data_IF_716752756731
#
_entry.id   IF_716752756731
#
_cell.length_a   1.000
_cell.length_b   1.000
_cell.length_c   1.000
_cell.angle_alpha   90.00
_cell.angle_beta   90.00
_cell.angle_gamma   90.00
#
_symmetry.space_group_name_H-M   'P 1'
#
loop_
_entity.id
_entity.type
_entity.pdbx_description
1 polymer ?
#
# COMPACT_ATOMS: atom_id res chain seq x y z
N UNK A 1 -68.78 40.31 3.21
CA UNK A 1 -68.02 40.63 4.26
C UNK A 1 -67.50 39.25 4.55
N UNK A 2 -66.37 38.91 4.12
CA UNK A 2 -65.23 38.16 4.36
C UNK A 2 -65.34 37.09 5.46
N UNK A 3 -65.07 35.48 5.49
CA UNK A 3 -64.60 35.38 6.80
C UNK A 3 -62.86 35.24 7.09
N UNK A 4 -62.36 35.34 8.25
CA UNK A 4 -60.55 34.76 8.07
C UNK A 4 -60.71 33.46 9.20
N UNK A 5 -59.53 32.93 8.65
CA UNK A 5 -59.44 31.36 8.73
C UNK A 5 -58.27 30.92 10.21
N UNK A 6 -58.12 29.42 10.20
CA UNK A 6 -57.68 28.11 10.50
C UNK A 6 -56.41 28.88 11.22
N UNK A 7 -56.32 27.87 12.31
CA UNK A 7 -55.16 27.59 13.06
C UNK A 7 -55.66 25.76 13.13
N UNK A 8 -54.37 25.65 12.10
CA UNK A 8 -53.68 23.94 12.33
C UNK A 8 -52.10 23.55 12.72
N UNK A 9 -52.00 23.23 13.43
CA UNK A 9 -50.59 22.58 13.69
C UNK A 9 -50.75 21.01 13.04
N UNK A 10 -49.34 20.80 11.93
CA UNK A 10 -48.99 19.43 12.76
C UNK A 10 -47.36 19.32 12.94
N UNK A 11 -47.04 18.34 13.44
CA UNK A 11 -45.84 17.71 14.32
C UNK A 11 -45.28 16.86 12.68
N UNK A 12 -43.78 16.98 13.06
CA UNK A 12 -42.46 16.30 12.59
C UNK A 12 -42.46 15.35 11.38
N UNK A 13 -40.93 15.62 10.99
CA UNK A 13 -40.69 15.24 9.66
C UNK A 13 -39.82 13.72 9.91
N UNK A 14 -40.36 13.97 8.48
CA UNK A 14 -39.60 12.91 8.09
C UNK A 14 -38.61 11.54 8.32
N UNK A 15 -40.03 10.55 8.06
CA UNK A 15 -39.21 8.55 7.99
C UNK A 15 -39.74 8.33 6.52
N UNK A 16 -39.24 9.02 5.68
CA UNK A 16 -39.43 7.79 4.33
C UNK A 16 -38.15 7.40 3.31
N UNK A 17 -37.83 6.29 3.60
CA UNK A 17 -36.85 5.60 2.75
C UNK A 17 -37.59 5.62 1.02
N UNK A 18 -36.84 6.24 0.69
CA UNK A 18 -36.80 6.11 -0.91
C UNK A 18 -35.76 4.74 -1.25
N UNK A 19 -37.12 4.10 -2.12
CA UNK A 19 -37.27 3.28 -2.73
C UNK A 19 -36.64 3.21 -4.36
N UNK A 20 -35.39 2.66 -4.86
CA UNK A 20 -34.76 3.36 -6.27
C UNK A 20 -35.30 2.11 -6.93
N UNK A 21 -36.90 2.51 -7.43
CA UNK A 21 -37.56 1.75 -8.92
C UNK A 21 -38.39 2.84 -9.19
N UNK A 22 -38.23 3.29 -10.48
CA UNK A 22 -39.04 4.89 -11.30
C UNK A 22 -38.67 6.10 -10.32
N UNK A 23 -38.08 6.48 -11.05
CA UNK A 23 -38.10 8.55 -10.90
C UNK A 23 -37.55 8.88 -11.96
N UNK A 24 -38.52 9.50 -13.19
CA UNK A 24 -37.68 9.90 -14.41
C UNK A 24 -37.18 11.36 -13.56
N UNK A 25 -35.97 11.46 -13.69
CA UNK A 25 -35.32 12.58 -13.27
C UNK A 25 -34.37 13.10 -14.42
N UNK A 26 -34.35 14.06 -15.04
CA UNK A 26 -33.94 14.75 -16.79
C UNK A 26 -32.55 14.44 -16.86
N UNK A 27 -32.04 13.92 -17.62
CA UNK A 27 -30.29 14.06 -18.38
C UNK A 27 -29.80 14.71 -18.63
N UNK A 28 -29.85 15.52 -17.36
CA UNK A 28 -29.54 17.20 -17.25
C UNK A 28 -28.28 17.36 -16.25
N UNK A 29 -28.55 16.71 -14.84
CA UNK A 29 -27.91 17.14 -13.65
C UNK A 29 -26.62 16.18 -13.40
N UNK A 30 -26.05 15.39 -14.66
CA UNK A 30 -25.32 14.56 -14.04
C UNK A 30 -23.83 15.06 -14.78
N UNK A 31 -23.59 16.21 -14.85
CA UNK A 31 -22.09 16.99 -15.57
C UNK A 31 -21.47 18.02 -14.62
N UNK A 32 -21.92 18.40 -13.73
CA UNK A 32 -21.01 19.13 -12.90
C UNK A 32 -20.85 19.23 -11.79
N UNK A 33 -19.89 17.60 -11.19
CA UNK A 33 -19.47 17.35 -10.07
C UNK A 33 -18.00 17.57 -10.63
N UNK A 34 -17.04 18.49 -9.91
CA UNK A 34 -15.81 18.62 -10.44
C UNK A 34 -14.98 17.43 -9.58
N UNK A 35 -14.36 16.56 -10.76
CA UNK A 35 -13.62 15.43 -10.36
C UNK A 35 -12.66 15.72 -10.18
N UNK A 36 -11.75 16.87 -9.71
CA UNK A 36 -11.04 17.42 -8.81
C UNK A 36 -10.94 17.65 -7.28
N UNK A 37 -12.89 17.51 -6.92
CA UNK A 37 -13.17 17.83 -5.44
C UNK A 37 -13.23 16.94 -4.47
N UNK A 38 -12.77 15.32 -5.58
CA UNK A 38 -12.62 13.82 -4.47
C UNK A 38 -11.17 13.72 -4.23
N UNK A 39 -9.92 14.13 -4.80
CA UNK A 39 -8.87 13.62 -5.53
C UNK A 39 -8.07 13.76 -3.42
N UNK A 40 -7.43 12.62 -3.13
CA UNK A 40 -6.77 12.18 -1.99
C UNK A 40 -8.42 12.29 -0.52
N UNK A 41 -9.69 12.34 -1.13
CA UNK A 41 -10.42 12.16 -0.05
C UNK A 41 -10.98 10.62 0.58
N UNK A 42 -11.46 10.39 1.93
CA UNK A 42 -11.86 8.44 1.91
C UNK A 42 -12.54 8.42 1.31
N UNK A 43 -12.64 7.01 0.16
CA UNK A 43 -13.30 6.25 -0.10
C UNK A 43 -14.79 5.74 0.41
N UNK A 44 -15.74 5.79 0.88
CA UNK A 44 -17.03 5.49 1.67
C UNK A 44 -17.30 3.62 1.36
N UNK A 45 -16.43 3.41 2.88
CA UNK A 45 -17.04 2.05 3.03
C UNK A 45 -18.47 1.64 3.65
N UNK A 46 -18.76 0.45 3.11
CA UNK A 46 -20.67 -0.09 3.30
C UNK A 46 -20.69 -0.34 4.37
N UNK A 47 -19.88 -1.44 4.83
CA UNK A 47 -20.21 -2.57 5.87
C UNK A 47 -18.91 -1.76 7.16
N UNK A 48 -19.86 -2.03 8.18
CA UNK A 48 -19.25 -1.58 9.84
C UNK A 48 -17.53 -1.85 9.94
N UNK A 49 -17.67 -3.51 9.52
CA UNK A 49 -16.15 -3.96 9.41
C UNK A 49 -15.04 -3.07 8.36
N UNK A 50 -16.02 -3.17 7.48
CA UNK A 50 -14.75 -2.05 6.22
C UNK A 50 -14.78 -0.64 6.73
N UNK A 51 -15.65 0.08 7.41
CA UNK A 51 -15.53 1.23 7.90
C UNK A 51 -14.09 1.22 9.17
N UNK A 52 -14.24 0.49 10.28
CA UNK A 52 -13.46 -0.26 11.10
C UNK A 52 -11.95 -0.52 10.87
N UNK A 53 -11.94 -1.47 9.69
CA UNK A 53 -10.30 -2.08 9.16
C UNK A 53 -10.23 -0.79 8.50
N UNK A 54 -10.64 0.33 7.52
CA UNK A 54 -10.34 1.52 6.64
C UNK A 54 -9.65 2.57 7.94
N UNK A 55 -10.16 2.89 8.81
CA UNK A 55 -10.18 3.69 10.16
C UNK A 55 -8.66 3.15 11.12
N UNK A 56 -8.71 1.92 10.92
CA UNK A 56 -7.16 0.79 11.23
C UNK A 56 -6.28 1.23 10.47
N UNK A 57 -6.65 1.38 9.67
CA UNK A 57 -5.32 1.72 8.36
C UNK A 57 -5.13 2.87 7.95
N UNK A 58 -5.67 3.95 7.94
CA UNK A 58 -5.76 4.95 7.59
C UNK A 58 -4.73 5.68 8.67
N UNK A 59 -5.22 5.23 10.28
CA UNK A 59 -4.74 5.88 11.15
C UNK A 59 -2.92 5.49 11.23
N UNK A 60 -3.14 4.31 10.95
CA UNK A 60 -1.22 3.97 10.88
C UNK A 60 -0.89 4.48 9.84
N UNK A 61 -1.34 4.40 8.63
CA UNK A 61 -0.40 5.17 7.39
C UNK A 61 -0.29 6.31 8.03
N UNK A 62 -1.17 7.36 8.33
CA UNK A 62 -1.26 8.90 8.61
C UNK A 62 0.05 9.01 9.46
N UNK A 63 0.48 8.13 10.11
CA UNK A 63 1.50 8.50 11.58
C UNK A 63 2.73 8.51 10.79
N UNK A 64 3.11 7.51 9.22
CA UNK A 64 4.04 7.01 8.97
C UNK A 64 4.75 8.82 8.83
N UNK A 65 4.46 10.28 7.97
CA UNK A 65 5.24 11.15 7.91
C UNK A 65 5.39 11.40 9.57
N UNK A 66 5.24 11.64 10.67
CA UNK A 66 5.46 11.88 11.76
C UNK A 66 6.95 10.90 12.04
N UNK A 67 7.37 9.55 11.69
CA UNK A 67 8.00 8.65 11.70
C UNK A 67 9.33 9.27 11.17
N UNK A 68 9.22 10.22 10.12
CA UNK A 68 10.38 10.51 9.73
C UNK A 68 11.04 11.83 10.89
N UNK A 69 10.78 12.33 11.49
CA UNK A 69 11.46 13.06 12.06
C UNK A 69 11.24 12.52 14.16
N UNK A 70 10.67 11.90 14.47
CA UNK A 70 10.80 11.01 15.21
C UNK A 70 10.81 9.97 15.40
N UNK A 71 11.36 9.48 16.89
CA UNK A 71 11.94 8.11 16.94
C UNK A 71 13.19 6.95 16.09
N UNK A 72 12.96 6.25 17.28
CA UNK A 72 13.87 5.07 16.17
C UNK A 72 13.82 4.93 14.89
N UNK A 73 12.59 4.46 14.47
CA UNK A 73 12.10 3.69 13.56
C UNK A 73 11.39 4.98 12.36
N UNK A 74 12.10 4.49 10.82
CA UNK A 74 11.63 4.64 10.00
C UNK A 74 10.22 3.91 9.48
N UNK A 75 9.36 4.69 8.24
CA UNK A 75 8.18 3.74 7.99
C UNK A 75 8.58 2.23 7.26
N UNK A 76 7.48 1.57 7.48
CA UNK A 76 7.94 -0.04 7.18
C UNK A 76 8.26 -0.08 6.10
N UNK A 77 8.62 0.99 4.99
CA UNK A 77 8.69 0.90 3.73
C UNK A 77 10.09 1.28 3.00
N UNK A 78 11.00 1.90 4.07
CA UNK A 78 12.04 2.82 4.32
C UNK A 78 12.99 2.57 5.17
N UNK A 79 14.16 1.36 4.44
CA UNK A 79 15.14 1.15 5.20
C UNK A 79 16.58 2.08 6.00
N UNK A 80 16.27 1.57 7.38
CA UNK A 80 17.81 2.51 7.48
C UNK A 80 19.08 2.60 6.82
N UNK A 81 19.79 3.46 6.85
CA UNK A 81 21.35 3.22 6.57
C UNK A 81 22.62 2.74 7.63
N UNK A 82 22.08 3.24 8.71
CA UNK A 82 22.37 2.79 9.94
C UNK A 82 22.53 0.98 10.16
N UNK A 83 21.05 0.76 9.50
CA UNK A 83 20.90 -1.10 10.15
C UNK A 83 21.84 -1.94 8.96
N UNK A 84 22.44 -1.13 8.02
CA UNK A 84 23.29 -1.52 6.83
C UNK A 84 24.69 -1.54 6.86
N UNK A 85 25.38 -0.47 8.04
CA UNK A 85 26.18 0.25 7.70
C UNK A 85 26.83 0.17 9.19
N UNK A 86 27.19 -0.68 10.45
CA UNK A 86 27.07 -0.56 11.82
C UNK A 86 27.96 0.74 12.39
N UNK A 87 28.79 1.32 11.32
CA UNK A 87 30.13 2.77 11.40
C UNK A 87 28.84 3.64 12.22
N UNK A 88 27.16 3.85 11.08
CA UNK A 88 26.30 5.07 11.40
C UNK A 88 25.10 4.83 12.58
N UNK A 89 25.41 3.39 13.34
CA UNK A 89 24.35 2.94 14.36
C UNK A 89 24.45 3.82 15.57
N UNK A 90 25.92 3.98 15.70
CA UNK A 90 25.98 4.59 17.34
C UNK A 90 25.23 6.06 17.23
N UNK A 91 25.57 7.28 15.93
CA UNK A 91 25.58 8.16 15.98
C UNK A 91 23.85 8.80 15.81
N UNK A 92 22.90 7.61 14.95
CA UNK A 92 21.43 7.50 14.63
C UNK A 92 20.66 7.49 16.35
N UNK A 93 21.22 6.08 16.86
CA UNK A 93 20.80 5.91 18.11
C UNK A 93 21.27 7.10 19.14
N UNK A 94 22.39 8.03 19.72
CA UNK A 94 22.42 8.99 20.16
C UNK A 94 21.31 10.45 19.72
N UNK A 95 21.74 10.28 18.25
CA UNK A 95 20.26 12.00 18.41
C UNK A 95 19.09 11.46 18.22
N UNK A 96 18.65 10.01 18.56
CA UNK A 96 17.19 9.73 18.84
C UNK A 96 16.50 9.85 17.47
N UNK A 97 17.26 10.58 16.04
CA UNK A 97 16.98 10.31 14.69
C UNK A 97 17.74 9.77 13.80
N UNK A 98 17.52 9.36 12.56
CA UNK A 98 18.26 8.70 11.52
C UNK A 98 18.75 10.08 10.67
N UNK A 99 19.55 10.54 11.01
CA UNK A 99 21.64 11.46 10.64
C UNK A 99 21.37 10.49 9.17
N UNK A 100 21.43 8.80 9.07
CA UNK A 100 21.79 8.54 8.15
C UNK A 100 21.16 8.62 7.06
N UNK A 101 20.24 9.12 6.56
CA UNK A 101 19.22 9.24 5.47
C UNK A 101 20.16 9.84 4.47
N UNK A 102 20.15 9.53 3.06
CA UNK A 102 20.38 10.51 1.75
C UNK A 102 19.89 11.58 1.67
N UNK A 103 20.64 12.21 0.69
CA UNK A 103 19.74 13.70 0.54
C UNK A 103 18.21 14.10 0.52
N UNK A 104 17.93 12.63 -0.31
CA UNK A 104 15.85 12.85 -0.69
C UNK A 104 15.29 12.75 0.48
N UNK A 105 15.44 11.62 1.23
CA UNK A 105 14.79 11.35 1.98
C UNK A 105 15.20 12.69 3.39
N UNK A 106 16.51 13.38 3.56
CA UNK A 106 16.60 14.10 4.47
C UNK A 106 16.00 15.60 4.53
N UNK A 107 16.09 15.34 3.15
CA UNK A 107 14.88 16.55 2.69
C UNK A 107 13.57 16.50 2.88
N UNK A 108 13.26 15.08 2.96
CA UNK A 108 11.61 15.00 3.27
C UNK A 108 11.62 15.04 4.74
N UNK A 109 12.57 14.38 5.52
CA UNK A 109 12.59 14.63 7.01
C UNK A 109 11.89 15.92 7.81
N UNK A 110 13.11 17.03 6.81
CA UNK A 110 13.37 18.31 7.09
C UNK A 110 11.62 18.85 6.60
N UNK A 111 11.35 18.69 5.54
CA UNK A 111 9.99 19.18 5.07
C UNK A 111 8.79 19.07 6.15
N UNK A 112 8.57 17.14 6.04
CA UNK A 112 7.80 17.05 7.46
C UNK A 112 7.92 17.58 8.63
N UNK A 113 9.33 17.95 9.22
CA UNK A 113 9.17 18.40 10.42
C UNK A 113 8.38 19.98 10.26
N UNK A 114 8.91 20.92 9.32
CA UNK A 114 8.35 21.99 8.85
C UNK A 114 6.62 22.31 8.89
N UNK A 115 6.47 20.87 8.18
CA UNK A 115 4.89 20.85 8.00
C UNK A 115 4.16 20.31 9.90
N UNK A 116 5.36 19.59 10.50
CA UNK A 116 4.30 19.47 11.85
C UNK A 116 4.24 20.68 12.76
N UNK A 117 5.57 21.67 12.45
CA UNK A 117 5.60 22.36 13.71
C UNK A 117 4.74 23.93 12.87
N UNK A 118 4.21 23.71 11.75
CA UNK A 118 3.48 24.81 11.28
C UNK A 118 2.50 25.49 11.68
N UNK A 119 2.51 26.79 11.56
CA UNK A 119 1.09 27.78 12.35
C UNK A 119 0.30 27.87 11.06
N UNK A 120 -0.48 28.44 11.30
CA UNK A 120 -1.94 29.02 10.15
C UNK A 120 -1.22 29.79 9.28
N UNK A 121 0.09 30.51 9.95
CA UNK A 121 0.55 31.88 9.25
C UNK A 121 1.74 31.56 8.16
N UNK A 122 2.30 30.21 8.69
CA UNK A 122 3.56 29.50 7.98
C UNK A 122 2.87 28.07 7.12
N UNK A 123 1.43 28.06 6.95
CA UNK A 123 1.16 26.85 6.56
C UNK A 123 1.52 26.80 5.15
N UNK A 124 1.12 27.77 4.26
CA UNK A 124 0.95 28.22 2.65
C UNK A 124 2.69 27.90 2.44
N UNK A 125 3.43 28.62 2.98
CA UNK A 125 5.09 28.72 2.95
C UNK A 125 5.20 27.22 3.13
N UNK A 126 5.24 26.74 4.04
CA UNK A 126 5.79 25.16 4.18
C UNK A 126 4.98 23.84 2.70
N UNK A 127 4.15 24.27 2.33
CA UNK A 127 3.14 23.56 1.67
C UNK A 127 3.79 23.99 -0.17
N UNK A 128 4.29 25.70 -0.40
CA UNK A 128 5.04 25.94 -1.27
C UNK A 128 6.17 25.40 -1.84
N UNK A 129 6.78 24.91 0.08
CA UNK A 129 8.30 24.21 -0.34
C UNK A 129 8.21 22.65 -0.48
N UNK A 130 7.18 22.47 -0.13
CA UNK A 130 6.78 20.72 -0.34
C UNK A 130 6.35 20.83 -2.05
N UNK A 131 6.22 21.73 -2.43
CA UNK A 131 5.27 21.40 -3.63
C UNK A 131 6.66 21.85 -4.90
N UNK A 132 7.55 22.87 -4.54
CA UNK A 132 8.60 23.09 -5.06
C UNK A 132 9.40 22.14 -5.11
N UNK A 133 9.88 21.26 -3.60
CA UNK A 133 10.70 19.81 -3.76
C UNK A 133 10.42 19.02 -4.75
N UNK A 134 8.50 18.85 -5.15
CA UNK A 134 8.11 18.07 -6.25
C UNK A 134 8.54 18.28 -7.43
N UNK A 135 8.81 19.62 -7.60
CA UNK A 135 8.53 20.45 -8.98
C UNK A 135 10.24 19.63 -9.24
N UNK A 136 10.74 19.93 -8.57
CA UNK A 136 12.53 19.38 -8.87
C UNK A 136 12.69 18.14 -9.07
N UNK A 137 12.11 17.13 -7.97
CA UNK A 137 11.73 15.70 -8.71
C UNK A 137 11.44 15.65 -9.99
N UNK A 138 10.29 15.77 -10.27
CA UNK A 138 9.58 15.77 -11.33
C UNK A 138 10.55 16.34 -12.77
N UNK A 139 11.35 17.54 -12.31
CA UNK A 139 12.41 17.88 -13.64
C UNK A 139 13.90 16.61 -13.36
N UNK A 140 14.33 16.83 -12.62
CA UNK A 140 15.79 16.08 -12.21
C UNK A 140 15.66 14.27 -12.58
N UNK A 141 14.30 13.38 -12.72
CA UNK A 141 14.31 12.08 -12.15
C UNK A 141 14.51 11.29 -13.63
N UNK A 142 14.58 11.74 -14.77
CA UNK A 142 15.20 11.09 -15.96
C UNK A 142 17.12 11.14 -15.24
N UNK A 143 17.98 11.74 -14.44
CA UNK A 143 19.26 11.46 -14.32
C UNK A 143 19.33 10.53 -12.90
N UNK A 144 18.18 10.40 -12.35
CA UNK A 144 18.30 9.49 -10.76
C UNK A 144 18.70 7.98 -10.92
N UNK A 145 19.57 7.23 -10.24
CA UNK A 145 19.65 6.03 -10.39
C UNK A 145 18.42 5.28 -9.78
N UNK A 146 19.00 4.60 -9.33
CA UNK A 146 17.48 3.28 -9.14
C UNK A 146 17.42 3.60 -7.13
N UNK A 147 18.48 3.57 -6.61
CA UNK A 147 18.59 4.48 -4.79
C UNK A 147 17.06 5.46 -5.00
N UNK A 148 18.07 6.51 -5.79
CA UNK A 148 17.65 8.02 -5.66
C UNK A 148 16.10 7.96 -5.97
N UNK A 149 15.49 7.10 -7.30
CA UNK A 149 14.22 6.73 -7.41
C UNK A 149 13.50 6.36 -6.88
N UNK A 150 14.17 5.51 -6.02
CA UNK A 150 13.01 4.74 -4.67
C UNK A 150 13.38 5.58 -3.27
N UNK A 151 14.27 6.76 -3.25
CA UNK A 151 14.19 8.34 -2.13
C UNK A 151 12.80 8.87 -3.13
N UNK A 152 12.48 8.88 -3.73
CA UNK A 152 12.04 9.78 -4.49
C UNK A 152 10.73 9.56 -4.49
N UNK A 153 9.88 8.29 -4.54
CA UNK A 153 8.92 7.64 -4.72
C UNK A 153 8.24 7.83 -3.23
N UNK A 154 9.56 7.07 -2.02
CA UNK A 154 9.66 7.24 -1.00
C UNK A 154 8.76 8.60 -0.28
N UNK A 155 9.81 9.49 -0.28
CA UNK A 155 8.98 10.52 0.13
C UNK A 155 8.16 11.49 -0.67
N UNK A 156 7.89 11.32 -2.06
CA UNK A 156 6.58 11.36 -2.76
C UNK A 156 5.37 10.66 -1.74
N UNK A 157 5.51 9.78 -1.78
CA UNK A 157 4.39 8.87 -0.59
C UNK A 157 4.20 9.21 0.33
N UNK A 158 5.29 10.22 1.41
CA UNK A 158 4.87 10.84 2.72
C UNK A 158 4.48 12.03 2.24
N UNK A 159 4.60 12.88 1.46
CA UNK A 159 3.88 13.96 0.81
C UNK A 159 2.38 13.79 0.47
N UNK A 160 1.92 12.43 -0.08
CA UNK A 160 0.82 12.21 -0.31
C UNK A 160 0.31 11.91 0.83
N UNK A 161 0.40 11.28 1.79
CA UNK A 161 -0.11 10.83 3.32
C UNK A 161 -0.60 12.04 4.07
N UNK A 162 0.79 13.38 4.24
CA UNK A 162 0.97 14.83 4.46
C UNK A 162 -0.46 15.54 3.86
N UNK A 163 -0.74 15.58 2.66
CA UNK A 163 -1.86 16.30 2.16
C UNK A 163 -3.00 15.33 2.19
N UNK A 164 -3.24 14.21 2.06
CA UNK A 164 -4.17 13.44 2.56
C UNK A 164 -5.13 13.48 4.00
N UNK A 165 -3.94 14.36 5.27
CA UNK A 165 -4.47 14.76 6.52
C UNK A 165 -4.94 16.24 6.27
N UNK A 166 -4.46 17.13 5.25
CA UNK A 166 -4.69 18.34 4.98
C UNK A 166 -5.89 18.71 3.94
N UNK A 167 -6.66 18.02 3.98
CA UNK A 167 -7.80 18.45 3.05
C UNK A 167 -8.23 19.64 2.39
N UNK A 168 -8.12 20.40 3.21
CA UNK A 168 -8.49 21.76 3.15
C UNK A 168 -7.70 22.34 2.00
N UNK A 169 -6.27 22.43 1.68
CA UNK A 169 -5.14 22.62 0.62
C UNK A 169 -5.16 22.34 -0.28
N UNK A 170 -5.97 21.29 -0.28
CA UNK A 170 -6.04 20.16 -1.83
C UNK A 170 -6.63 21.29 -3.23
N UNK A 171 -7.06 22.24 -2.97
CA UNK A 171 -7.55 23.17 -4.08
C UNK A 171 -6.74 23.92 -4.49
N UNK A 172 -5.65 24.32 -3.37
CA UNK A 172 -4.93 25.23 -3.68
C UNK A 172 -3.40 24.94 -4.03
N UNK A 173 -3.19 23.30 -3.67
CA UNK A 173 -2.01 22.38 -3.74
C UNK A 173 -2.06 21.75 -5.34
N UNK A 174 -1.02 22.01 -5.99
CA UNK A 174 -0.39 21.24 -7.06
C UNK A 174 -0.45 19.89 -7.09
N UNK A 175 -1.87 18.91 -6.43
CA UNK A 175 -1.98 17.67 -6.64
C UNK A 175 -2.06 16.68 -7.41
N UNK A 176 -1.94 17.20 -8.42
CA UNK A 176 -1.74 16.48 -9.80
C UNK A 176 -0.55 16.36 -10.24
N UNK A 177 0.34 16.87 -10.22
CA UNK A 177 1.85 17.13 -10.48
C UNK A 177 2.41 15.81 -8.87
N UNK A 178 1.92 15.92 -8.43
CA UNK A 178 2.43 14.70 -6.97
C UNK A 178 2.36 13.54 -7.83
N UNK A 179 0.86 13.12 -8.22
CA UNK A 179 0.62 11.87 -8.62
C UNK A 179 1.30 11.64 -10.08
N UNK A 180 1.63 12.99 -11.37
CA UNK A 180 2.52 12.51 -12.32
C UNK A 180 3.52 11.98 -11.85
N UNK A 181 4.01 12.42 -11.10
CA UNK A 181 5.42 12.67 -10.40
C UNK A 181 6.07 10.68 -9.64
N UNK A 182 5.15 10.19 -9.64
CA UNK A 182 4.99 9.04 -8.81
C UNK A 182 4.57 8.05 -9.45
N UNK A 183 3.50 8.70 -11.04
CA UNK A 183 2.83 7.69 -11.98
C UNK A 183 4.32 7.55 -13.15
N UNK A 184 5.11 8.40 -13.31
CA UNK A 184 6.62 8.37 -13.75
C UNK A 184 7.24 7.41 -13.48
N UNK A 185 7.40 8.09 -12.14
CA UNK A 185 8.69 7.23 -11.67
C UNK A 185 8.21 5.70 -11.57
N UNK A 186 7.34 5.09 -11.13
CA UNK A 186 7.17 4.36 -10.52
C UNK A 186 7.24 3.06 -11.73
N UNK A 187 7.16 3.35 -12.92
CA UNK A 187 6.94 2.47 -14.05
C UNK A 187 8.78 2.30 -14.59
N UNK A 188 9.01 3.21 -14.50
CA UNK A 188 10.71 3.41 -14.63
C UNK A 188 11.65 2.39 -13.27
N UNK A 189 11.08 3.07 -12.34
CA UNK A 189 11.96 2.15 -11.45
C UNK A 189 11.44 0.30 -11.55
N UNK A 190 10.16 0.30 -11.71
CA UNK A 190 9.80 -1.56 -12.04
C UNK A 190 10.49 -2.02 -12.90
N UNK A 191 10.90 -1.25 -14.01
CA UNK A 191 11.39 -1.72 -15.26
C UNK A 191 13.38 -1.73 -15.01
N UNK A 192 13.81 -1.00 -14.33
CA UNK A 192 15.12 -1.01 -13.83
C UNK A 192 15.64 -1.83 -12.85
N UNK A 193 14.46 -2.41 -11.60
CA UNK A 193 15.31 -3.51 -10.63
C UNK A 193 14.58 -4.93 -10.99
N UNK A 194 12.84 -4.47 -11.64
CA UNK A 194 12.36 -5.76 -11.77
C UNK A 194 11.60 -6.62 -10.18
N UNK A 195 11.63 -5.40 -9.80
CA UNK A 195 11.10 -6.26 -8.04
C UNK A 195 10.65 -7.57 -7.72
N UNK A 196 9.98 -7.20 -8.99
CA UNK A 196 9.05 -8.75 -9.14
C UNK A 196 9.15 -9.83 -9.10
N UNK A 197 10.28 -10.24 -10.22
CA UNK A 197 10.93 -11.22 -10.12
C UNK A 197 12.00 -11.59 -9.70
N UNK A 198 11.64 -13.10 -9.31
CA UNK A 198 12.91 -13.95 -8.33
C UNK A 198 14.04 -14.04 -9.26
N UNK A 199 15.03 -13.29 -8.52
CA UNK A 199 16.59 -13.40 -8.95
C UNK A 199 17.32 -13.57 -7.96
N UNK A 200 17.18 -14.03 -7.53
CA UNK A 200 18.01 -14.81 -5.57
C UNK A 200 17.76 -16.22 -5.43
N UNK A 201 18.68 -17.06 -5.42
CA UNK A 201 18.71 -18.40 -5.11
C UNK A 201 19.89 -18.94 -3.87
N UNK A 202 19.78 -20.18 -3.56
CA UNK A 202 20.86 -20.25 -2.49
C UNK A 202 22.08 -20.89 -3.11
N UNK A 203 22.25 -20.74 -4.31
CA UNK A 203 23.39 -20.73 -5.12
C UNK A 203 24.11 -19.17 -5.61
N UNK A 204 23.26 -18.17 -5.89
CA UNK A 204 23.29 -16.66 -5.84
C UNK A 204 22.83 -15.79 -5.40
N UNK A 205 22.80 -15.77 -4.05
CA UNK A 205 22.21 -15.00 -2.88
C UNK A 205 22.62 -13.52 -3.41
N UNK A 206 21.44 -12.75 -2.91
CA UNK A 206 21.87 -10.86 -3.40
C UNK A 206 22.18 -11.09 -1.39
N UNK A 207 23.62 -9.72 -1.75
CA UNK A 207 24.04 -8.67 -0.90
C UNK A 207 22.94 -7.67 0.03
N UNK A 208 22.90 -8.01 0.80
CA UNK A 208 21.83 -7.26 1.73
C UNK A 208 21.72 -5.90 1.43
N UNK A 209 22.47 -4.71 1.14
CA UNK A 209 22.16 -3.81 0.05
C UNK A 209 21.19 -3.73 -1.08
N UNK A 210 21.74 -4.66 -1.56
CA UNK A 210 20.21 -4.89 -3.16
C UNK A 210 19.31 -5.23 -2.83
N UNK A 211 19.25 -6.67 -1.57
CA UNK A 211 18.58 -7.40 -1.73
C UNK A 211 17.11 -6.00 -0.66
N UNK A 212 17.66 -5.16 0.38
CA UNK A 212 16.78 -3.87 0.68
C UNK A 212 16.10 -3.08 -0.01
N UNK A 213 17.44 -2.45 -1.24
CA UNK A 213 16.20 -1.98 -2.54
C UNK A 213 15.45 -2.88 -3.15
N UNK A 214 15.28 -3.69 -3.30
CA UNK A 214 14.03 -4.34 -3.91
C UNK A 214 13.12 -4.76 -2.80
N UNK A 215 13.80 -5.25 -1.72
CA UNK A 215 12.80 -4.94 -0.25
C UNK A 215 11.66 -4.30 -0.39
N UNK A 216 12.63 -3.15 -0.07
CA UNK A 216 12.01 -1.75 -0.05
C UNK A 216 10.87 -1.02 -1.23
N UNK A 217 11.51 -1.04 -2.24
CA UNK A 217 10.15 -1.01 -3.48
C UNK A 217 9.52 -2.02 -3.05
N UNK A 218 9.45 -3.33 -2.93
CA UNK A 218 7.83 -3.80 -3.08
C UNK A 218 6.95 -3.77 -1.90
N UNK A 219 7.65 -3.07 -0.53
CA UNK A 219 6.87 -2.40 0.60
C UNK A 219 6.53 -0.92 0.25
N UNK A 220 6.95 -0.22 -0.82
CA UNK A 220 6.52 0.90 -1.06
C UNK A 220 5.49 0.81 -2.37
N UNK A 221 5.42 -0.28 -2.79
CA UNK A 221 4.41 -0.49 -3.51
C UNK A 221 3.11 -1.25 -3.56
N UNK A 222 3.29 -1.95 -2.59
CA UNK A 222 2.47 -2.43 -1.38
C UNK A 222 1.47 -1.17 -0.56
N UNK A 223 2.30 -0.60 -0.05
CA UNK A 223 1.60 1.14 0.86
C UNK A 223 0.40 1.83 -0.86
N UNK A 224 1.96 2.18 -1.27
CA UNK A 224 0.97 2.96 -2.67
C UNK A 224 -0.28 1.90 -2.88
N UNK A 225 -0.59 0.98 -3.10
CA UNK A 225 -1.91 0.09 -3.54
C UNK A 225 -3.05 0.53 -2.45
N UNK A 226 -2.47 0.55 -1.06
CA UNK A 226 -3.20 0.74 0.47
C UNK A 226 -3.72 1.99 0.31
N UNK A 227 -2.76 2.62 -0.24
CA UNK A 227 -3.69 4.72 -0.58
C UNK A 227 -4.03 4.61 -1.74
N UNK A 228 -4.13 3.73 -2.43
CA UNK A 228 -5.17 3.80 -4.00
C UNK A 228 -6.12 3.23 -3.19
N UNK A 229 -6.47 2.24 -2.57
CA UNK A 229 -7.96 0.88 -2.23
C UNK A 229 -8.54 2.04 -1.02
N UNK A 230 -7.87 3.46 -0.01
CA UNK A 230 -8.64 4.05 0.57
C UNK A 230 -8.77 5.30 0.47
N UNK A 231 -8.19 5.41 -0.54
CA UNK A 231 -8.73 7.50 -1.06
C UNK A 231 -8.95 7.30 -2.62
N UNK A 232 -9.77 8.60 -2.44
CA UNK A 232 -9.76 8.34 -4.25
C UNK A 232 -9.12 9.03 -4.75
N UNK A 233 -8.03 7.96 -5.41
CA UNK A 233 -6.79 8.37 -6.00
C UNK A 233 -6.59 7.90 -7.51
N UNK A 234 -6.44 7.65 -8.37
CA UNK A 234 -5.26 7.03 -9.60
C UNK A 234 -4.28 7.20 -9.49
N UNK A 235 -3.58 6.64 -9.52
CA UNK A 235 -2.09 6.46 -9.73
C UNK A 235 -1.50 5.65 -11.00
N UNK A 236 -2.71 5.68 -11.87
CA UNK A 236 -2.42 5.22 -13.06
C UNK A 236 -2.64 6.13 -14.17
N UNK A 237 -1.65 6.64 -15.13
CA UNK A 237 -2.63 7.44 -15.96
C UNK A 237 -2.87 6.89 -17.14
N UNK A 238 -3.50 5.82 -17.15
CA UNK A 238 -4.16 4.99 -18.28
C UNK A 238 -5.62 4.51 -17.46
N UNK A 239 -6.77 4.61 -18.29
CA UNK A 239 -8.30 4.34 -17.81
C UNK A 239 -8.00 2.56 -17.44
N UNK A 240 -7.70 1.65 -16.92
CA UNK A 240 -7.96 0.61 -16.70
C UNK A 240 -9.82 0.28 -16.37
N UNK A 241 -10.20 -0.48 -16.83
CA UNK A 241 -11.34 -1.29 -16.39
C UNK A 241 -12.41 -1.17 -15.10
N UNK A 242 -13.21 -1.00 -14.46
CA UNK A 242 -13.62 -1.18 -13.47
C UNK A 242 -13.27 -2.35 -12.12
N UNK A 243 -12.88 -3.28 -13.30
CA UNK A 243 -12.19 -4.25 -12.54
C UNK A 243 -10.82 -4.33 -11.93
N UNK A 244 -10.67 -3.22 -11.28
CA UNK A 244 -9.42 -2.96 -10.86
C UNK A 244 -8.42 -4.08 -9.75
N UNK A 245 -8.95 -4.99 -9.00
CA UNK A 245 -8.39 -5.23 -8.51
C UNK A 245 -7.23 -6.84 -8.81
N UNK A 246 -7.13 -7.02 -10.16
CA UNK A 246 -5.94 -7.61 -11.35
C UNK A 246 -4.39 -7.05 -10.61
N UNK A 247 -4.23 -5.94 -10.10
CA UNK A 247 -2.95 -5.09 -9.81
C UNK A 247 -2.87 -5.36 -8.70
N UNK A 248 -3.40 -4.64 -7.76
CA UNK A 248 -2.95 -5.18 -6.44
C UNK A 248 -2.89 -6.87 -6.36
N UNK A 249 -3.62 -7.66 -6.94
CA UNK A 249 -3.32 -9.14 -6.66
C UNK A 249 -1.70 -9.52 -7.20
N UNK A 250 -1.69 -8.67 -8.21
CA UNK A 250 -0.26 -9.50 -8.88
C UNK A 250 0.63 -8.50 -7.42
N UNK A 251 0.48 -7.43 -6.66
CA UNK A 251 1.66 -7.39 -5.65
C UNK A 251 2.40 -8.38 -4.75
N UNK A 252 3.37 -8.30 -4.97
CA UNK A 252 4.06 -8.99 -3.84
C UNK A 252 3.73 -9.12 -2.70
N UNK A 253 3.88 -9.85 -1.68
CA UNK A 253 3.88 -10.04 -0.14
C UNK A 253 5.39 -8.93 0.42
N UNK A 254 4.83 -8.47 1.06
CA UNK A 254 6.56 -7.92 1.73
C UNK A 254 7.76 -8.95 2.32
N UNK A 255 8.59 -9.06 2.81
CA UNK A 255 9.00 -10.15 3.13
C UNK A 255 8.94 -9.90 5.11
N UNK A 256 9.66 -11.23 5.26
CA UNK A 256 8.85 -11.71 6.78
C UNK A 256 9.72 -10.76 7.65
N UNK A 257 9.51 -10.27 8.99
CA UNK A 257 10.46 -10.11 10.16
C UNK A 257 11.76 -10.15 10.64
N UNK A 258 11.35 -11.54 9.87
CA UNK A 258 12.71 -11.91 10.36
C UNK A 258 13.90 -11.59 9.52
N UNK A 259 13.61 -10.75 8.24
CA UNK A 259 14.65 -10.75 6.87
C UNK A 259 14.67 -8.86 7.07
N UNK A 260 13.20 -8.28 7.71
CA UNK A 260 13.50 -6.90 7.59
C UNK A 260 14.39 -5.88 8.85
N UNK A 261 13.67 -6.57 10.10
CA UNK A 261 14.31 -6.11 11.25
C UNK A 261 15.45 -6.82 12.05
N UNK A 262 16.18 -6.62 10.93
CA UNK A 262 17.63 -7.20 11.33
C UNK A 262 18.72 -6.51 11.65
N UNK A 263 19.42 -6.01 12.97
CA UNK A 263 20.45 -5.69 13.30
C UNK A 263 21.65 -5.63 12.63
N UNK A 264 22.00 -6.68 12.42
CA UNK A 264 23.72 -6.63 11.57
C UNK A 264 23.47 -7.14 10.20
N UNK A 265 24.56 -7.03 9.49
CA UNK A 265 24.37 -8.51 7.97
C UNK A 265 25.20 -9.62 7.97
N UNK A 266 25.57 -9.59 8.98
CA UNK A 266 25.96 -11.23 9.39
C UNK A 266 24.30 -11.92 9.91
N UNK A 267 23.83 -11.24 10.54
CA UNK A 267 22.49 -11.97 11.14
C UNK A 267 21.58 -12.26 9.99
N UNK A 268 21.74 -11.18 9.31
CA UNK A 268 20.43 -10.99 8.20
C UNK A 268 20.94 -12.24 7.00
N UNK A 269 22.42 -12.48 6.84
CA UNK A 269 22.69 -12.88 5.94
C UNK A 269 22.82 -14.87 5.92
N UNK A 270 22.54 -14.73 7.86
CA UNK A 270 22.46 -16.38 7.97
C UNK A 270 20.96 -16.53 7.89
N UNK A 271 20.37 -15.47 8.54
CA UNK A 271 18.40 -15.71 8.10
C UNK A 271 18.20 -15.87 6.46
N UNK A 272 18.88 -15.20 5.96
CA UNK A 272 18.34 -14.81 4.21
C UNK A 272 18.75 -16.29 3.98
N UNK A 273 19.79 -16.88 3.89
CA UNK A 273 20.27 -18.30 3.39
C UNK A 273 19.42 -19.64 3.85
N UNK A 274 18.92 -19.49 5.42
CA UNK A 274 17.76 -20.46 6.12
C UNK A 274 15.99 -20.15 5.68
N UNK A 275 16.12 -18.66 5.10
CA UNK A 275 14.74 -18.36 4.28
C UNK A 275 14.96 -19.30 2.94
N UNK A 276 16.01 -18.79 2.13
CA UNK A 276 16.53 -19.42 0.51
C UNK A 276 16.28 -20.79 0.62
N UNK A 277 17.01 -21.81 1.46
CA UNK A 277 16.75 -23.12 1.99
C UNK A 277 15.58 -23.54 1.82
N UNK A 278 14.48 -22.85 3.37
CA UNK A 278 13.07 -23.35 3.27
C UNK A 278 12.37 -22.88 2.58
N UNK A 279 12.46 -22.31 1.41
CA UNK A 279 11.41 -22.28 0.00
C UNK A 279 10.86 -22.93 -0.36
N UNK A 280 9.68 -23.65 -1.00
CA UNK A 280 9.01 -24.50 -1.12
C UNK A 280 9.02 -23.93 -2.81
N UNK A 281 9.02 -22.78 -3.07
CA UNK A 281 8.51 -22.31 -4.78
C UNK A 281 9.64 -21.14 -5.09
N UNK A 282 9.92 -21.36 -5.96
CA UNK A 282 10.91 -20.63 -7.02
C UNK A 282 10.08 -19.21 -7.47
N UNK A 283 9.32 -18.57 -6.50
CA UNK A 283 8.74 -17.06 -6.81
C UNK A 283 8.38 -16.14 -5.57
N UNK A 284 8.12 -15.11 -6.42
CA UNK A 284 8.22 -14.10 -4.92
C UNK A 284 6.56 -14.20 -5.36
N UNK A 285 6.22 -14.49 -3.63
CA UNK A 285 4.78 -14.47 -3.30
C UNK A 285 3.64 -13.12 -3.31
N UNK A 286 2.21 -13.36 -3.90
CA UNK A 286 1.47 -12.41 -4.33
C UNK A 286 0.25 -12.31 -3.38
N UNK A 287 -0.33 -11.26 -3.25
CA UNK A 287 -1.31 -10.85 -2.61
C UNK A 287 -2.26 -11.82 -2.93
N UNK A 288 -2.76 -12.42 -4.68
CA UNK A 288 -3.25 -13.30 -4.97
C UNK A 288 -3.11 -14.32 -4.33
N UNK A 289 -1.55 -15.03 -3.92
CA UNK A 289 -1.18 -16.48 -3.20
C UNK A 289 -1.77 -16.39 -2.61
N UNK A 290 -1.99 -15.23 -1.24
CA UNK A 290 -2.53 -14.95 -0.49
C UNK A 290 -3.95 -15.94 -0.10
N UNK A 291 -4.67 -14.63 -1.02
CA UNK A 291 -5.99 -14.60 -0.91
C UNK A 291 -6.24 -15.90 -1.46
N UNK A 292 -6.02 -17.17 -2.58
CA UNK A 292 -6.39 -18.02 -2.73
C UNK A 292 -6.04 -19.47 -1.82
N UNK A 293 -5.11 -18.88 -0.96
CA UNK A 293 -5.42 -19.73 0.37
C UNK A 293 -6.35 -19.48 1.70
N UNK A 294 -6.88 -18.78 1.40
CA UNK A 294 -7.99 -18.29 2.28
C UNK A 294 -9.02 -18.76 1.94
N UNK A 295 -9.41 -19.21 0.88
CA UNK A 295 -10.62 -19.86 0.38
C UNK A 295 -10.72 -21.27 0.34
N UNK A 296 -9.13 -22.16 1.14
CA UNK A 296 -9.12 -23.44 1.19
C UNK A 296 -9.63 -23.61 2.31
N UNK A 297 -10.09 -24.90 2.54
CA UNK A 297 -10.85 -25.72 3.83
C UNK A 297 -10.00 -25.80 5.02
N UNK A 298 -9.96 -25.93 6.12
CA UNK A 298 -9.35 -26.28 7.00
C UNK A 298 -8.71 -27.52 6.80
N UNK A 299 -9.19 -28.73 6.07
CA UNK A 299 -8.32 -29.98 5.67
C UNK A 299 -7.43 -29.90 4.47
N UNK A 300 -8.30 -28.91 3.63
CA UNK A 300 -6.88 -28.83 2.41
C UNK A 300 -5.62 -28.05 2.91
N UNK A 301 -6.04 -27.22 4.10
CA UNK A 301 -4.37 -26.66 5.06
C UNK A 301 -3.91 -27.33 4.94
N UNK A 302 -4.44 -28.50 6.04
CA UNK A 302 -3.86 -29.75 6.78
C UNK A 302 -3.11 -30.80 5.72
N UNK A 303 -3.91 -31.19 4.87
CA UNK A 303 -3.24 -31.76 3.82
C UNK A 303 -2.11 -30.85 3.04
N UNK A 304 -2.03 -30.21 2.96
CA UNK A 304 -1.04 -29.03 2.48
C UNK A 304 0.08 -29.31 3.14
N UNK A 305 -0.03 -29.55 5.10
CA UNK A 305 0.82 -29.80 5.80
C UNK A 305 1.41 -31.04 6.06
N UNK A 306 0.07 -32.20 5.69
CA UNK A 306 0.72 -33.48 5.90
C UNK A 306 1.19 -34.20 4.78
N UNK A 307 1.37 -33.73 3.64
CA UNK A 307 2.18 -33.54 2.75
C UNK A 307 3.98 -33.86 3.09
N UNK A 308 4.46 -32.85 4.49
CA UNK A 308 5.34 -32.79 4.79
C UNK A 308 6.15 -34.34 6.10
N UNK A 309 5.07 -35.20 6.57
CA UNK A 309 5.88 -35.98 6.90
C UNK A 309 6.15 -36.99 6.42
N UNK A 310 6.37 -37.73 5.06
CA UNK A 310 7.02 -38.50 4.51
C UNK A 310 6.06 -40.04 4.10
N UNK A 311 4.82 -40.41 4.19
CA UNK A 311 4.07 -41.13 3.63
C UNK A 311 4.15 -40.70 2.26
N UNK A 312 4.97 -41.48 1.63
CA UNK A 312 4.75 -41.30 -0.09
C UNK A 312 3.30 -42.47 -0.58
N UNK A 313 2.52 -41.26 -0.60
CA UNK A 313 1.50 -42.38 -1.19
C UNK A 313 2.05 -41.65 -2.91
N UNK A 314 1.62 -42.62 -3.73
CA UNK A 314 1.63 -42.29 -5.08
C UNK A 314 0.65 -41.43 -5.64
N UNK A 315 0.77 -40.62 -6.11
CA UNK A 315 0.31 -39.41 -6.71
C UNK A 315 0.67 -38.64 -6.94
N UNK A 316 1.51 -38.83 -8.74
CA UNK A 316 1.31 -37.70 -9.37
C UNK A 316 0.44 -36.78 -9.74
N UNK A 317 -0.10 -36.11 -9.50
CA UNK A 317 -1.11 -35.08 -10.06
C UNK A 317 -1.04 -34.02 -10.23
N UNK A 318 -1.36 -32.64 -10.79
CA UNK A 318 -1.10 -31.51 -11.22
C UNK A 318 -0.82 -30.96 -10.05
N UNK A 319 -0.63 -31.18 -9.10
CA UNK A 319 -1.29 -30.62 -7.62
C UNK A 319 0.14 -30.57 -6.80
N UNK A 320 1.33 -30.90 -7.15
CA UNK A 320 2.37 -30.32 -6.43
C UNK A 320 3.12 -29.00 -5.82
N UNK A 321 2.43 -28.06 -7.28
CA UNK A 321 2.70 -26.81 -6.46
C UNK A 321 2.06 -25.77 -6.15
N UNK A 322 0.70 -26.36 -6.45
CA UNK A 322 -0.39 -25.42 -5.44
C UNK A 322 0.17 -25.59 -3.96
N UNK A 323 0.30 -26.72 -3.43
CA UNK A 323 0.60 -26.95 -1.96
C UNK A 323 1.94 -26.62 -1.57
N UNK A 324 2.61 -26.39 -2.48
CA UNK A 324 4.06 -26.15 -2.25
C UNK A 324 4.08 -24.12 -1.92
N UNK A 325 3.07 -23.83 -2.67
CA UNK A 325 2.55 -22.26 -2.60
C UNK A 325 1.76 -22.02 -1.13
N UNK A 326 0.81 -22.98 -1.27
CA UNK A 326 0.09 -22.18 0.57
C UNK A 326 1.14 -22.69 1.42
N UNK A 327 2.11 -23.63 1.51
CA UNK A 327 3.39 -24.07 2.38
C UNK A 327 3.96 -22.29 2.89
N UNK A 328 4.52 -21.80 1.78
CA UNK A 328 5.23 -20.86 1.67
C UNK A 328 4.55 -19.67 2.02
N UNK A 329 3.03 -19.39 1.73
CA UNK A 329 2.50 -18.63 2.36
C UNK A 329 2.27 -18.61 3.65
N UNK A 330 1.95 -19.99 4.71
CA UNK A 330 1.47 -20.22 5.95
C UNK A 330 2.84 -19.57 6.33
N UNK A 331 4.22 -20.05 6.70
CA UNK A 331 5.71 -19.59 6.28
C UNK A 331 5.57 -18.10 6.75
N UNK A 332 5.30 -17.68 5.76
CA UNK A 332 4.55 -15.83 5.38
C UNK A 332 3.97 -15.58 6.56
N UNK A 333 2.75 -16.10 6.86
CA UNK A 333 1.73 -15.92 7.83
C UNK A 333 2.22 -15.51 9.12
N UNK A 334 3.22 -16.74 9.90
CA UNK A 334 3.86 -17.12 10.78
C UNK A 334 4.69 -15.98 11.30
N UNK A 335 5.31 -15.38 10.08
CA UNK A 335 6.81 -14.22 10.47
C UNK A 335 6.35 -13.03 9.45
N UNK A 336 4.72 -12.56 9.36
CA UNK A 336 4.78 -11.08 8.97
C UNK A 336 5.25 -10.40 10.37
N UNK A 337 5.25 -8.92 9.94
CA UNK A 337 5.69 -7.81 10.53
C UNK A 337 4.40 -6.85 10.76
N UNK A 338 4.50 -5.76 11.40
CA UNK A 338 3.41 -4.98 11.48
C UNK A 338 3.02 -4.97 9.78
N UNK A 339 3.65 -4.32 9.24
CA UNK A 339 3.26 -3.78 8.15
C UNK A 339 2.84 -5.18 7.13
N UNK A 340 3.17 -6.13 6.91
CA UNK A 340 2.57 -7.67 6.69
C UNK A 340 1.36 -7.37 7.12
N UNK A 341 1.01 -7.39 8.34
CA UNK A 341 -0.30 -7.32 9.45
C UNK A 341 -1.41 -6.53 8.75
N UNK A 342 -0.79 -4.84 8.44
CA UNK A 342 -1.53 -3.66 7.66
C UNK A 342 -1.68 -4.61 6.17
N UNK A 343 -0.83 -5.16 5.54
CA UNK A 343 -1.35 -5.56 4.22
C UNK A 343 -2.40 -6.59 3.95
N UNK A 344 -2.26 -7.68 4.69
CA UNK A 344 -3.32 -8.67 4.95
C UNK A 344 -4.46 -7.97 5.61
N UNK A 345 -4.60 -6.83 6.29
CA UNK A 345 -5.80 -6.35 6.72
C UNK A 345 -6.72 -5.58 5.46
N UNK A 346 -5.99 -4.84 4.95
CA UNK A 346 -6.17 -4.56 3.49
C UNK A 346 -6.49 -5.41 2.35
N UNK A 347 -6.11 -6.68 2.48
CA UNK A 347 -6.47 -7.36 1.20
C UNK A 347 -7.85 -7.80 2.08
N UNK A 348 -8.06 -8.47 3.45
CA UNK A 348 -9.51 -9.03 3.72
C UNK A 348 -10.88 -7.80 3.02
N UNK A 349 -10.49 -6.82 2.40
CA UNK A 349 -11.47 -5.90 2.11
C UNK A 349 -11.81 -5.67 0.81
N UNK A 350 -10.31 -6.55 0.19
CA UNK A 350 -11.20 -6.93 -0.98
C UNK A 350 -11.75 -8.22 -1.92
N UNK A 351 -13.43 -7.35 -1.85
CA UNK A 351 -13.66 -8.77 -2.77
C UNK A 351 -13.29 -9.19 -4.45
N UNK A 352 -12.42 -10.61 -4.43
CA UNK A 352 -12.10 -11.03 -4.92
C UNK A 352 -13.43 -12.24 -6.34
N UNK A 353 -13.61 -11.49 -7.28
CA UNK A 353 -14.58 -12.37 -8.02
C UNK A 353 -13.43 -13.34 -8.64
N UNK A 354 -13.12 -14.85 -7.70
CA UNK A 354 -12.27 -15.83 -8.47
C UNK A 354 -13.46 -16.37 -9.38
N UNK A 355 -12.97 -16.01 -10.82
CA UNK A 355 -13.62 -16.36 -11.71
C UNK A 355 -13.15 -17.60 -11.71
N UNK A 356 -13.84 -19.26 -12.04
CA UNK A 356 -13.04 -20.20 -12.36
C UNK A 356 -12.29 -20.54 -13.59
N UNK A 357 -10.99 -21.32 -13.20
CA UNK A 357 -10.39 -21.16 -14.69
C UNK A 357 -11.05 -22.03 -15.21
N UNK A 358 -12.51 -21.46 -16.48
CA UNK A 358 -13.14 -22.23 -17.61
C UNK A 358 -14.11 -22.57 -16.86
N UNK A 359 -15.22 -21.45 -17.39
CA UNK A 359 -16.46 -22.22 -18.16
C UNK A 359 -16.86 -20.82 -18.32
N UNK A 360 -17.22 -21.07 -20.09
CA UNK A 360 -18.15 -19.95 -20.63
C UNK A 360 -19.30 -19.93 -20.07
N UNK A 361 -20.19 -19.19 -19.82
CA UNK A 361 -21.37 -18.91 -19.82
C UNK A 361 -22.27 -17.61 -19.10
N UNK A 362 -22.89 -17.00 -19.95
CA UNK A 362 -23.81 -15.58 -19.80
C UNK A 362 -24.48 -16.09 -18.25
N UNK A 363 -24.51 -14.59 -17.09
CA UNK A 363 -25.71 -14.37 -16.18
C UNK A 363 -25.10 -13.40 -15.03
N UNK A 364 -25.50 -12.58 -15.28
CA UNK A 364 -25.80 -11.70 -14.16
C UNK A 364 -26.38 -11.53 -13.16
N UNK A 365 -25.72 -11.74 -11.94
CA UNK A 365 -26.39 -12.02 -10.85
C UNK A 365 -25.80 -10.65 -9.27
N UNK A 366 -26.51 -9.83 -9.18
CA UNK A 366 -26.01 -8.83 -8.40
C UNK A 366 -26.24 -9.44 -6.81
N UNK A 367 -25.65 -8.87 -5.97
CA UNK A 367 -25.87 -9.24 -4.46
C UNK A 367 -25.48 -7.79 -3.60
#
# INVERSE_FOLDING_TARGET
>A
MDPPPSSDYPDDEDTRLRNPVTGSGTQSDFLLHDKASRVLTRRRALTASSVLATRTILGQVCSYPAMMVSGHALPPFIHSRCSLDDGLTYDCAREGRHGCLRKTLSVCASLVGMWMDRTPVSSEFVWETIYHEIGRMHKEHESFDSETMLESIQALTIYMLLQAQDTETLVKNNVKLLLITIGELGPKLHTRLEYNTLIDTIENPLCRSTWVLYESARRTLCLLYIIEMFLEINLRPRPISARCCQSFAATPLPCIRDLWEVPSTYDWSKRYSAFLRGRSVAKILTLRDYKMTQHLSPEELLDGVAGLNGVAGSGTGPGSGAGSVTKDVMRWCEGMDSFGTLVTLAATLLRYDVAPAGVGGNGLRIA
#
